data_IF_967881349135
#
_entry.id   IF_967881349135
#
_cell.length_a   1.000
_cell.length_b   1.000
_cell.length_c   1.000
_cell.angle_alpha   90.00
_cell.angle_beta   90.00
_cell.angle_gamma   90.00
#
_symmetry.space_group_name_H-M   'P 1'
#
loop_
_entity.id
_entity.type
_entity.pdbx_description
1 polymer ?
#
# COMPACT_ATOMS: atom_id res chain seq x y z
N UNK A 1 -11.50 -0.44 -19.14
CA UNK A 1 -11.06 -0.85 -17.52
C UNK A 1 -12.47 -0.65 -16.60
N UNK A 2 -12.79 -1.53 -15.97
CA UNK A 2 -13.83 -1.23 -14.96
C UNK A 2 -13.09 -0.86 -14.06
N UNK A 3 -13.76 -0.56 -12.70
CA UNK A 3 -13.87 -0.43 -11.51
C UNK A 3 -12.90 -1.77 -10.87
N UNK A 4 -13.52 -2.86 -11.31
CA UNK A 4 -13.36 -3.88 -10.82
C UNK A 4 -11.46 -4.50 -11.08
N UNK A 5 -10.94 -3.64 -11.78
CA UNK A 5 -9.74 -3.82 -12.79
C UNK A 5 -8.57 -3.02 -11.77
N UNK A 6 -9.26 -2.59 -11.21
CA UNK A 6 -8.06 -1.39 -10.10
C UNK A 6 -8.22 -2.39 -8.64
N UNK A 7 -7.18 -2.46 -7.85
CA UNK A 7 -6.86 -3.03 -6.61
C UNK A 7 -5.90 -1.98 -5.63
N UNK A 8 -5.76 -2.56 -4.57
CA UNK A 8 -5.39 -1.44 -3.76
C UNK A 8 -4.20 -2.61 -2.85
N UNK A 9 -3.12 -2.39 -2.83
CA UNK A 9 -2.37 -3.00 -1.96
C UNK A 9 -2.17 -3.04 -0.42
N UNK A 10 -2.37 -4.09 0.34
CA UNK A 10 -2.70 -4.26 2.25
C UNK A 10 -1.53 -2.88 3.03
N UNK A 11 -0.40 -2.55 1.97
CA UNK A 11 0.26 -1.61 2.74
C UNK A 11 -0.17 -0.52 2.70
N UNK A 12 -0.44 0.02 0.93
CA UNK A 12 -0.79 1.41 1.33
C UNK A 12 -2.14 1.40 2.05
N UNK A 13 -3.08 0.40 2.61
CA UNK A 13 -3.88 0.56 3.48
C UNK A 13 -3.83 0.66 4.64
N UNK A 14 -2.41 0.16 5.13
CA UNK A 14 -1.99 0.34 6.38
C UNK A 14 -1.64 1.81 6.72
N UNK A 15 -0.46 2.62 5.33
CA UNK A 15 -0.48 3.56 5.29
C UNK A 15 -1.55 5.04 5.36
N UNK A 16 -2.84 4.07 4.51
CA UNK A 16 -4.09 5.23 4.70
C UNK A 16 -4.70 5.14 6.35
N UNK A 17 -4.73 3.91 6.85
CA UNK A 17 -5.16 4.07 8.23
C UNK A 17 -4.14 4.72 9.16
N UNK A 18 -2.90 5.03 9.05
CA UNK A 18 -1.76 5.76 9.95
C UNK A 18 -1.82 7.11 9.69
N UNK A 19 -2.46 7.23 8.31
CA UNK A 19 -2.53 8.67 8.21
C UNK A 19 -3.79 9.52 8.88
N UNK A 20 -5.07 8.55 8.54
CA UNK A 20 -5.97 8.50 9.12
C UNK A 20 -6.05 9.02 10.78
N UNK A 21 -5.24 8.12 11.51
CA UNK A 21 -5.17 8.06 13.08
C UNK A 21 -3.98 9.15 13.92
N UNK A 22 -3.19 9.81 12.54
CA UNK A 22 -2.21 10.73 12.45
C UNK A 22 -3.38 12.29 12.58
N UNK A 23 -4.16 11.83 12.08
CA UNK A 23 -5.01 13.52 11.75
C UNK A 23 -5.92 14.25 12.61
N UNK A 24 -6.29 15.56 11.98
CA UNK A 24 -7.28 16.52 13.24
C UNK A 24 -8.14 15.69 13.48
N UNK A 25 -8.61 14.97 13.08
CA UNK A 25 -10.00 14.34 13.14
C UNK A 25 -10.04 12.96 12.66
N UNK A 26 -9.80 11.89 14.03
CA UNK A 26 -9.43 10.50 13.60
C UNK A 26 -10.31 9.43 13.21
N UNK A 27 -11.82 9.86 13.77
CA UNK A 27 -12.77 9.37 13.27
C UNK A 27 -13.35 9.87 11.64
N UNK A 28 -13.77 10.71 11.14
CA UNK A 28 -13.99 11.30 10.25
C UNK A 28 -12.57 11.03 9.15
N UNK A 29 -12.28 11.36 9.17
CA UNK A 29 -11.20 10.45 8.59
C UNK A 29 -11.01 9.38 8.44
N UNK A 30 -10.85 8.57 9.35
CA UNK A 30 -11.03 7.06 8.82
C UNK A 30 -12.30 6.06 8.22
N UNK A 31 -13.05 7.10 8.74
CA UNK A 31 -14.69 7.03 7.90
C UNK A 31 -14.51 7.40 6.14
N UNK A 32 -14.05 8.44 6.09
CA UNK A 32 -13.67 8.93 4.69
C UNK A 32 -12.25 7.52 4.01
N UNK A 33 -11.45 7.01 4.67
CA UNK A 33 -10.46 5.63 3.92
C UNK A 33 -11.64 4.73 3.71
N UNK A 34 -12.86 4.21 4.74
CA UNK A 34 -13.07 3.52 4.92
C UNK A 34 -14.17 3.40 3.24
N UNK A 35 -14.88 4.58 3.51
CA UNK A 35 -15.82 4.82 2.50
C UNK A 35 -14.74 4.60 0.83
N UNK A 36 -13.71 5.02 0.72
CA UNK A 36 -12.59 5.16 -0.44
C UNK A 36 -12.30 3.45 -1.02
N UNK A 37 -11.56 3.06 0.08
CA UNK A 37 -10.95 1.56 0.18
C UNK A 37 -12.56 0.53 -0.11
N UNK A 38 -13.64 0.93 0.08
CA UNK A 38 -15.10 -0.48 -0.14
C UNK A 38 -15.22 -0.53 -1.74
N UNK A 39 -14.47 0.48 -2.20
CA UNK A 39 -14.83 0.62 -3.90
C UNK A 39 -13.76 -0.17 -4.67
N UNK A 40 -12.87 -0.72 -3.75
CA UNK A 40 -11.30 -1.78 -4.51
C UNK A 40 -11.62 -2.88 -3.75
N UNK A 41 -10.88 -3.70 -5.04
CA UNK A 41 -10.28 -4.93 -3.86
C UNK A 41 -9.13 -4.83 -3.48
N UNK A 42 -8.54 -5.31 -2.28
CA UNK A 42 -7.56 -5.64 -1.44
C UNK A 42 -6.86 -6.68 -1.86
N UNK A 43 -5.36 -6.18 -2.48
CA UNK A 43 -4.70 -8.19 -2.06
C UNK A 43 -3.60 -7.67 -1.27
N UNK A 44 -3.48 -8.78 -0.99
CA UNK A 44 -2.49 -8.77 0.61
C UNK A 44 -1.20 -8.74 0.01
N UNK A 45 -0.05 -8.38 0.81
CA UNK A 45 1.02 -8.21 0.99
C UNK A 45 1.77 -9.54 1.41
N UNK A 46 1.98 -11.03 0.63
CA UNK A 46 2.03 -12.43 1.03
C UNK A 46 3.49 -12.70 0.55
N UNK A 47 3.46 -13.98 0.77
CA UNK A 47 5.36 -14.70 0.44
C UNK A 47 5.70 -14.50 -0.81
N UNK A 48 4.74 -14.40 -1.87
CA UNK A 48 5.22 -13.97 -3.53
C UNK A 48 5.58 -12.78 -3.20
N UNK A 49 4.30 -11.88 -3.11
CA UNK A 49 4.69 -10.79 -3.04
C UNK A 49 6.31 -10.21 -2.56
N UNK A 50 6.61 -11.16 -1.45
CA UNK A 50 8.08 -10.70 -0.36
C UNK A 50 9.00 -11.05 -1.18
N UNK A 51 8.67 -12.35 -1.77
CA UNK A 51 10.13 -12.55 -2.57
C UNK A 51 10.22 -11.49 -3.77
N UNK A 52 9.52 -11.29 -4.48
CA UNK A 52 9.33 -10.67 -5.83
C UNK A 52 9.93 -9.12 -5.26
N UNK A 53 9.39 -8.43 -4.09
CA UNK A 53 9.65 -7.54 -3.51
C UNK A 53 11.25 -6.76 -3.32
N UNK A 54 11.85 -8.60 -2.45
CA UNK A 54 13.21 -8.35 -2.29
C UNK A 54 14.24 -8.67 -3.62
N UNK A 55 13.58 -9.40 -4.56
CA UNK A 55 14.85 -9.61 -5.86
C UNK A 55 15.11 -7.85 -5.67
N UNK A 56 13.58 -7.28 -6.33
CA UNK A 56 13.86 -6.17 -7.04
C UNK A 56 14.32 -4.82 -6.45
N UNK A 57 14.15 -4.88 -4.91
CA UNK A 57 15.02 -4.50 -3.95
C UNK A 57 16.31 -3.79 -3.86
N UNK A 58 16.94 -5.71 -4.43
CA UNK A 58 18.74 -5.95 -4.35
C UNK A 58 19.18 -5.36 -5.41
N UNK A 59 18.19 -5.50 -6.85
CA UNK A 59 18.55 -4.99 -7.95
C UNK A 59 18.76 -3.44 -7.97
N UNK A 60 18.03 -2.55 -7.36
CA UNK A 60 18.05 -1.01 -6.96
C UNK A 60 19.06 -0.61 -6.07
N UNK A 61 19.51 -1.84 -5.28
CA UNK A 61 20.54 -1.57 -3.83
C UNK A 61 21.80 -1.63 -5.19
N UNK A 62 22.32 -2.63 -6.02
CA UNK A 62 23.07 -2.18 -6.65
C UNK A 62 23.45 -1.76 -7.68
N UNK A 63 22.99 -1.08 -8.85
CA UNK A 63 22.69 -0.14 -9.21
C UNK A 63 22.43 1.03 -8.80
N UNK A 64 22.82 1.44 -7.10
CA UNK A 64 22.58 2.63 -6.39
C UNK A 64 21.87 3.63 -7.15
N UNK A 65 20.21 2.93 -7.02
CA UNK A 65 19.20 3.59 -6.93
C UNK A 65 17.82 3.20 -5.52
N UNK A 66 18.88 3.28 -4.60
CA UNK A 66 17.34 2.61 -3.64
C UNK A 66 16.58 3.50 -3.31
N UNK A 67 15.18 3.00 -3.27
CA UNK A 67 13.69 3.49 -3.43
C UNK A 67 13.27 3.04 -1.77
N UNK A 68 12.70 3.77 -1.21
CA UNK A 68 11.77 3.73 0.40
C UNK A 68 10.84 2.45 0.81
N UNK A 69 11.46 1.62 1.57
CA UNK A 69 10.99 0.41 1.32
C UNK A 69 9.77 0.13 1.61
N UNK A 70 8.62 0.84 1.68
CA UNK A 70 7.18 0.63 1.51
C UNK A 70 6.67 0.56 0.04
N UNK A 71 7.82 1.15 -0.75
CA UNK A 71 7.27 1.81 -2.22
C UNK A 71 7.22 0.32 -2.83
N UNK A 72 8.22 -0.47 -2.50
CA UNK A 72 8.55 -1.84 -2.88
C UNK A 72 7.58 -2.96 -2.32
N UNK A 73 6.73 -2.50 -1.60
CA UNK A 73 6.27 -3.83 -0.76
C UNK A 73 4.57 -3.89 -1.24
#
# INVERSE_FOLDING_TARGET
MTPQDVAVCSVVKAELFYGAGKSKNPQRSLALQLAFLNRFISLPFNDVAANVSGGIRAELAMLGTPTEPYDLQ
#
